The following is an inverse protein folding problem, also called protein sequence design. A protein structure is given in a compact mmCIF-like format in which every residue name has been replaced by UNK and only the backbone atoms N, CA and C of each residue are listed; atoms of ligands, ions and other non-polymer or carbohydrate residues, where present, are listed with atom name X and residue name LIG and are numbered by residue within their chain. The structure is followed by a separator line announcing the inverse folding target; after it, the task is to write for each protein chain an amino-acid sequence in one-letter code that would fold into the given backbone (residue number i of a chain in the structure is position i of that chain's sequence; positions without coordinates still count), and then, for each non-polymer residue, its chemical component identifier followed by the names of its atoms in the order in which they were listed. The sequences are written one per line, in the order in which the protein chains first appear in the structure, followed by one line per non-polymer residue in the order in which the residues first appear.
data_IF_547323681666
#
_entry.id   IF_547323681666
#
_cell.length_a   1.000
_cell.length_b   1.000
_cell.length_c   1.000
_cell.angle_alpha   90.00
_cell.angle_beta   90.00
_cell.angle_gamma   90.00
#
_symmetry.space_group_name_H-M   'P 1'
#
loop_
_entity.id
_entity.type
_entity.pdbx_description
1 polymer ?
#
# COMPACT_ATOMS: atom_id res chain seq x y z
N UNK A 1 -27.85 -29.11 10.28
CA UNK A 1 -26.85 -28.76 9.33
C UNK A 1 -26.12 -28.20 10.34
N UNK A 2 -24.66 -28.67 10.86
CA UNK A 2 -23.85 -27.95 11.17
C UNK A 2 -23.04 -27.24 9.36
N UNK A 3 -22.77 -25.99 9.94
CA UNK A 3 -21.54 -25.24 8.96
C UNK A 3 -20.65 -25.80 8.79
N UNK A 4 -19.73 -26.22 8.25
CA UNK A 4 -17.96 -26.72 7.86
C UNK A 4 -17.42 -25.24 8.40
N UNK A 5 -16.76 -26.04 9.33
CA UNK A 5 -16.23 -24.53 10.03
C UNK A 5 -14.95 -24.27 9.51
N UNK A 6 -15.15 -23.19 8.62
CA UNK A 6 -13.78 -22.79 7.82
C UNK A 6 -12.88 -22.09 8.69
N UNK A 7 -11.69 -23.09 8.00
CA UNK A 7 -10.50 -22.84 9.05
C UNK A 7 -9.91 -21.52 8.95
N UNK A 8 -10.26 -20.27 10.28
CA UNK A 8 -9.64 -18.97 9.89
C UNK A 8 -7.78 -19.20 10.36
N UNK A 9 -6.96 -18.36 9.55
CA UNK A 9 -5.52 -18.42 9.73
C UNK A 9 -5.20 -17.15 10.43
N UNK A 10 -4.71 -16.99 10.75
CA UNK A 10 -4.10 -15.45 11.83
C UNK A 10 -3.19 -15.09 11.29
N UNK A 11 -2.69 -13.75 11.09
CA UNK A 11 -1.59 -13.15 10.75
C UNK A 11 -1.31 -11.81 11.61
N UNK A 12 -0.32 -11.71 11.97
CA UNK A 12 0.05 -10.00 12.85
C UNK A 12 1.12 -9.72 12.22
N UNK A 13 0.51 -8.28 11.63
CA UNK A 13 1.91 -7.19 11.02
C UNK A 13 2.05 -6.29 11.87
N UNK A 14 3.45 -6.21 12.67
CA UNK A 14 3.83 -5.17 13.33
C UNK A 14 4.49 -4.26 12.43
N UNK A 15 3.46 -2.92 12.54
CA UNK A 15 4.41 -1.60 11.48
C UNK A 15 3.70 -1.51 10.46
N UNK A 16 2.68 -0.36 9.76
CA UNK A 16 1.63 0.04 8.75
C UNK A 16 2.07 1.18 8.35
N UNK A 17 3.58 1.30 8.44
CA UNK A 17 4.28 2.18 7.42
C UNK A 17 4.45 1.93 5.85
N UNK A 18 4.90 2.37 5.06
CA UNK A 18 4.88 2.08 3.30
C UNK A 18 5.62 0.34 3.10
N UNK A 19 6.27 -0.02 4.27
CA UNK A 19 6.41 -1.77 4.03
C UNK A 19 5.62 -2.79 4.62
N UNK A 20 4.92 -2.16 4.92
CA UNK A 20 3.55 -3.40 5.77
C UNK A 20 2.54 -2.73 4.55
N UNK A 21 2.40 -1.72 4.16
CA UNK A 21 1.21 -1.53 3.15
C UNK A 21 2.04 -2.65 1.88
N UNK A 22 2.98 -2.28 1.59
CA UNK A 22 3.59 -3.00 0.08
C UNK A 22 3.58 -4.82 0.86
N UNK A 23 3.56 -5.56 2.04
CA UNK A 23 3.61 -6.54 2.08
C UNK A 23 1.68 -7.11 1.88
N UNK A 24 0.79 -5.91 2.59
CA UNK A 24 -0.61 -6.09 2.31
C UNK A 24 -0.90 -6.29 1.40
N UNK A 25 -0.63 -5.37 0.14
CA UNK A 25 -0.83 -5.42 -1.51
C UNK A 25 0.00 -6.87 -1.53
N UNK A 26 1.17 -7.54 -1.48
CA UNK A 26 1.41 -8.60 -1.87
C UNK A 26 0.49 -10.10 -1.89
N UNK A 27 -0.04 -9.48 -0.58
CA UNK A 27 -0.52 -10.71 0.18
C UNK A 27 -1.90 -10.47 -0.88
N UNK A 28 -2.97 -9.54 -0.80
CA UNK A 28 -3.57 -9.40 -1.37
C UNK A 28 -3.75 -10.04 -2.67
N UNK A 29 -2.60 -9.14 -3.91
CA UNK A 29 -2.51 -9.88 -5.10
C UNK A 29 -2.69 -11.40 -5.31
N UNK A 30 -2.28 -11.78 -4.54
CA UNK A 30 -1.82 -13.29 -4.34
C UNK A 30 -2.78 -13.97 -3.98
N UNK A 31 -3.79 -13.40 -3.11
CA UNK A 31 -5.14 -14.06 -3.00
C UNK A 31 -6.14 -13.67 -4.20
N UNK A 32 -6.26 -12.62 -5.17
CA UNK A 32 -7.02 -12.50 -6.07
C UNK A 32 -6.54 -13.36 -7.13
N UNK A 33 -4.92 -13.96 -7.32
CA UNK A 33 -4.91 -15.08 -8.51
C UNK A 33 -5.07 -16.23 -7.52
N UNK A 34 -5.00 -16.78 -6.51
CA UNK A 34 -5.41 -17.90 -6.38
C UNK A 34 -6.82 -18.93 -6.71
N UNK A 35 -6.66 -19.90 -7.04
CA UNK A 35 -7.51 -20.50 -7.73
C UNK A 35 -8.83 -21.22 -7.03
N UNK A 36 -10.27 -20.31 -7.08
CA UNK A 36 -11.48 -20.50 -6.53
C UNK A 36 -11.44 -21.73 -5.10
N UNK A 37 -11.16 -22.83 -5.82
CA UNK A 37 -10.82 -24.53 -5.39
C UNK A 37 -10.56 -24.47 -4.30
N UNK A 38 -8.88 -23.64 -3.83
CA UNK A 38 -8.13 -23.69 -3.25
C UNK A 38 -8.98 -23.31 -1.58
N UNK A 39 -9.16 -24.22 -1.12
CA UNK A 39 -10.06 -24.41 0.42
C UNK A 39 -10.59 -23.00 0.40
N UNK A 40 -11.94 -22.70 1.34
CA UNK A 40 -12.35 -21.82 1.48
C UNK A 40 -11.66 -21.41 3.25
N UNK A 41 -10.38 -20.85 3.11
CA UNK A 41 -9.79 -20.37 4.40
C UNK A 41 -9.94 -18.87 4.63
N UNK A 42 -10.23 -18.62 5.68
CA UNK A 42 -10.46 -17.17 6.05
C UNK A 42 -9.25 -16.95 6.90
N UNK A 43 -8.63 -15.65 6.06
CA UNK A 43 -7.12 -15.15 6.25
C UNK A 43 -7.71 -14.16 6.88
N UNK A 44 -7.09 -13.76 8.68
CA UNK A 44 -7.53 -12.37 9.26
C UNK A 44 -5.81 -12.31 9.60
N UNK A 45 -5.85 -10.91 9.25
CA UNK A 45 -4.96 -9.89 9.41
C UNK A 45 -4.86 -8.22 10.70
N UNK A 46 -4.29 -8.88 11.35
CA UNK A 46 -4.20 -8.14 12.44
C UNK A 46 -2.76 -7.37 12.33
N UNK A 47 -3.77 -5.67 12.01
CA UNK A 47 -2.46 -4.76 11.84
C UNK A 47 -2.14 -3.86 12.75
N UNK A 48 -0.49 -3.61 13.45
CA UNK A 48 -0.38 -3.39 14.62
C UNK A 48 0.21 -2.32 14.86
N UNK A 49 0.24 -0.75 14.69
CA UNK A 49 1.06 0.90 14.68
C UNK A 49 0.84 1.58 15.26
N UNK A 50 1.70 2.31 15.91
CA UNK A 50 1.53 3.36 16.96
C UNK A 50 0.90 4.89 15.94
N UNK A 51 1.10 4.44 14.63
CA UNK A 51 0.86 5.65 13.62
C UNK A 51 -0.39 5.07 12.53
N UNK A 52 -1.04 6.26 11.82
CA UNK A 52 -1.90 5.68 10.85
C UNK A 52 -0.99 4.76 9.85
N UNK A 53 -2.35 4.38 9.52
CA UNK A 53 -1.47 3.27 8.29
C UNK A 53 -1.44 4.03 7.01
N UNK A 54 0.07 3.66 6.40
CA UNK A 54 -0.12 3.69 5.27
C UNK A 54 1.18 4.79 5.38
N UNK A 55 1.68 6.53 5.89
CA UNK A 55 2.70 7.08 6.60
C UNK A 55 3.62 6.70 7.29
N UNK A 56 3.21 5.72 8.17
CA UNK A 56 3.96 5.53 9.49
C UNK A 56 4.53 6.74 10.07
N UNK A 57 5.80 6.15 10.77
CA UNK A 57 6.19 7.39 11.28
C UNK A 57 7.05 8.51 10.56
N UNK A 58 7.37 8.30 9.43
CA UNK A 58 8.38 9.11 8.35
C UNK A 58 7.67 9.84 7.44
N UNK A 59 6.66 9.35 6.70
CA UNK A 59 5.50 10.02 6.16
C UNK A 59 4.53 10.89 6.19
N UNK A 60 4.33 10.88 7.70
CA UNK A 60 3.44 11.83 8.09
C UNK A 60 2.62 13.06 7.63
N UNK A 61 1.51 12.63 7.43
CA UNK A 61 1.03 14.35 6.12
C UNK A 61 0.82 15.43 7.09
N UNK A 62 1.04 15.67 8.53
CA UNK A 62 1.19 17.04 9.22
C UNK A 62 2.40 17.47 9.32
N UNK A 63 3.21 16.94 8.58
CA UNK A 63 4.79 17.23 9.01
C UNK A 63 4.93 18.75 7.65
N UNK A 64 5.89 19.07 8.15
CA UNK A 64 6.30 20.42 6.77
C UNK A 64 6.50 20.15 5.81
N UNK A 65 6.42 20.88 4.70
CA UNK A 65 5.87 20.75 3.27
C UNK A 65 7.62 21.03 3.08
N UNK A 66 8.51 21.64 3.49
CA UNK A 66 9.63 21.79 3.67
C UNK A 66 10.58 20.65 3.25
N UNK A 67 9.87 19.59 4.33
CA UNK A 67 10.53 18.33 3.85
C UNK A 67 10.01 17.08 2.85
N UNK A 68 10.93 17.33 1.71
CA UNK A 68 11.23 16.60 0.39
C UNK A 68 11.40 14.96 0.47
N UNK A 69 10.93 14.65 -0.36
CA UNK A 69 11.14 13.12 -0.41
C UNK A 69 12.96 13.24 -1.28
N UNK A 70 14.02 12.55 -1.21
CA UNK A 70 15.13 12.09 -2.08
C UNK A 70 14.45 11.37 -3.03
N UNK A 71 13.25 10.61 -3.53
CA UNK A 71 13.14 9.81 -4.77
C UNK A 71 12.51 11.47 -5.75
N UNK A 72 12.48 11.45 -7.16
CA UNK A 72 11.25 11.68 -7.99
C UNK A 72 9.95 11.43 -8.00
N UNK A 73 8.70 12.19 -8.40
CA UNK A 73 7.15 11.87 -7.80
C UNK A 73 7.16 10.68 -8.59
N UNK A 74 7.92 10.21 -9.77
CA UNK A 74 7.34 8.95 -10.82
C UNK A 74 7.39 7.67 -9.70
N UNK A 75 8.62 7.99 -9.04
CA UNK A 75 9.53 6.70 -8.85
C UNK A 75 9.28 5.95 -7.37
N UNK A 76 8.60 5.85 -5.75
CA UNK A 76 8.11 5.55 -5.01
C UNK A 76 6.73 5.03 -5.26
N UNK A 77 6.35 3.78 -5.15
CA UNK A 77 5.01 3.31 -5.23
C UNK A 77 5.37 2.15 -3.95
N UNK A 78 4.62 1.90 -3.44
CA UNK A 78 3.58 0.70 -2.85
C UNK A 78 3.22 -0.56 -3.66
N UNK A 79 3.53 -0.36 -4.25
CA UNK A 79 2.73 -1.95 -5.67
C UNK A 79 4.15 -2.32 -6.65
N UNK A 80 4.05 -3.57 -7.57
CA UNK A 80 5.02 -3.56 -7.81
C UNK A 80 4.93 -3.62 -9.54
N UNK A 81 3.72 -2.23 -9.88
CA UNK A 81 3.30 -1.99 -11.41
C UNK A 81 4.50 -2.24 -12.30
N UNK A 82 5.32 -2.28 -12.28
CA UNK A 82 6.29 -2.16 -13.18
C UNK A 82 6.98 -3.55 -13.34
N UNK A 83 6.53 -4.25 -12.51
CA UNK A 83 7.61 -5.46 -12.55
C UNK A 83 6.48 -6.77 -13.49
N UNK A 84 7.16 -7.42 -14.74
CA UNK A 84 6.64 -8.23 -15.38
C UNK A 84 6.00 -9.50 -14.56
N UNK A 85 6.82 -9.68 -13.80
CA UNK A 85 6.95 -10.94 -13.15
C UNK A 85 6.20 -10.87 -11.59
N UNK A 86 5.72 -9.85 -11.07
CA UNK A 86 4.75 -9.21 -10.16
C UNK A 86 3.29 -8.75 -10.78
N UNK A 87 2.10 -9.26 -10.65
CA UNK A 87 0.94 -8.64 -10.78
C UNK A 87 0.40 -8.09 -9.83
N UNK A 88 0.39 -6.38 -9.73
CA UNK A 88 -0.28 -5.83 -8.57
C UNK A 88 -1.61 -6.27 -8.26
N UNK A 89 -2.19 -5.91 -6.99
CA UNK A 89 -3.56 -6.14 -6.71
C UNK A 89 -4.51 -5.53 -7.63
N UNK A 90 -5.67 -5.53 -7.76
CA UNK A 90 -6.73 -5.15 -8.35
C UNK A 90 -7.15 -3.60 -7.86
N UNK A 91 -6.74 -3.20 -6.15
CA UNK A 91 -7.04 -1.71 -5.72
C UNK A 91 -5.31 -1.02 -5.60
N UNK A 92 -4.11 -1.82 -6.23
CA UNK A 92 -3.15 -1.01 -6.77
C UNK A 92 -3.22 0.41 -7.89
N UNK A 93 -2.53 0.97 -6.95
CA UNK A 93 -2.24 2.16 -7.63
C UNK A 93 -0.81 2.79 -7.32
N UNK A 94 -0.28 3.44 -8.08
CA UNK A 94 1.20 3.93 -8.11
C UNK A 94 1.20 5.26 -7.47
N UNK A 95 1.92 5.76 -7.02
CA UNK A 95 1.90 7.14 -6.51
C UNK A 95 1.32 7.98 -7.57
N UNK A 96 2.57 7.97 -8.56
CA UNK A 96 2.03 8.96 -9.98
C UNK A 96 0.70 8.52 -10.67
N UNK A 97 -0.14 7.41 -10.49
CA UNK A 97 -1.30 6.98 -10.73
C UNK A 97 -2.14 7.98 -9.83
N UNK A 98 -1.84 7.90 -8.66
CA UNK A 98 -3.08 8.35 -7.56
C UNK A 98 -2.99 9.85 -7.42
N UNK A 99 -1.64 10.17 -7.81
CA UNK A 99 -1.63 12.18 -7.81
C UNK A 99 -1.95 12.87 -9.19
N UNK A 100 -2.58 11.70 -10.02
CA UNK A 100 -3.00 12.41 -11.21
C UNK A 100 -4.74 12.50 -11.40
N UNK A 101 -5.24 11.90 -10.45
CA UNK A 101 -6.58 11.84 -9.90
C UNK A 101 -6.80 12.70 -8.56
N UNK A 102 -5.95 13.21 -8.13
CA UNK A 102 -5.81 13.86 -6.85
C UNK A 102 -5.41 15.42 -7.15
N UNK A 103 -5.63 16.27 -7.84
CA UNK A 103 -4.91 17.43 -8.54
C UNK A 103 -4.54 18.40 -7.65
N UNK A 104 -5.06 18.59 -6.26
CA UNK A 104 -4.40 18.96 -4.28
C UNK A 104 -3.06 18.52 -4.34
N UNK A 105 -3.07 17.28 -4.41
CA UNK A 105 -1.46 16.42 -4.36
C UNK A 105 -0.76 17.02 -5.30
N UNK A 106 -1.09 17.44 -6.43
CA UNK A 106 -0.09 17.64 -7.34
C UNK A 106 0.37 19.49 -7.97
N UNK A 107 -0.28 20.08 -7.04
CA UNK A 107 0.29 21.52 -6.87
C UNK A 107 1.70 21.87 -7.18
N UNK A 108 2.37 22.09 -7.75
CA UNK A 108 3.53 22.41 -7.79
C UNK A 108 4.71 21.12 -7.86
N UNK A 109 3.57 20.01 -7.96
CA UNK A 109 4.91 19.15 -8.24
C UNK A 109 4.82 18.23 -9.69
N UNK A 110 5.78 18.62 -10.78
CA UNK A 110 6.32 17.82 -11.86
C UNK A 110 6.38 16.71 -12.14
N UNK A 111 6.19 15.78 -12.54
CA UNK A 111 7.01 14.23 -13.02
C UNK A 111 7.88 14.33 -12.20
N UNK A 112 9.53 15.20 -12.46
CA UNK A 112 10.48 14.54 -11.72
C UNK A 112 10.78 15.70 -10.85
N UNK A 113 9.54 16.29 -10.37
CA UNK A 113 10.38 17.01 -9.00
C UNK A 113 10.13 16.18 -7.53
N UNK A 114 11.08 16.52 -6.91
CA UNK A 114 10.87 16.01 -5.33
C UNK A 114 9.34 16.40 -4.53
N UNK A 115 8.68 15.27 -4.20
CA UNK A 115 7.34 16.42 -3.76
C UNK A 115 7.47 16.36 -2.37
N UNK A 116 6.89 16.85 -1.52
CA UNK A 116 7.03 16.91 -0.11
C UNK A 116 6.58 15.29 0.45
N UNK A 117 7.18 15.05 1.91
CA UNK A 117 7.16 13.98 2.28
C UNK A 117 5.44 13.71 2.75
N UNK A 118 4.76 14.92 3.37
CA UNK A 118 3.40 15.32 3.39
C UNK A 118 2.25 14.55 2.21
N UNK A 119 2.97 14.78 1.26
CA UNK A 119 1.62 14.69 -0.20
C UNK A 119 2.25 13.05 -0.30
N UNK A 120 3.37 12.31 -0.13
CA UNK A 120 3.26 10.66 -0.40
C UNK A 120 2.73 10.55 0.68
N UNK A 121 3.11 10.70 1.74
CA UNK A 121 1.60 10.14 3.04
C UNK A 121 0.84 9.82 3.13
#
# INVERSE_FOLDING_TARGET
MSEPLVAERRLAVVGAGPRGVMLLERILARLEGAAPDAHPRRLRIDVVDPYPPGPGRVWRTDQSELYLMNTPAFFPTACAADNPGLRPSTAAQTFDQWRRVHPEASLGVRRRQYPARAVYG
#
